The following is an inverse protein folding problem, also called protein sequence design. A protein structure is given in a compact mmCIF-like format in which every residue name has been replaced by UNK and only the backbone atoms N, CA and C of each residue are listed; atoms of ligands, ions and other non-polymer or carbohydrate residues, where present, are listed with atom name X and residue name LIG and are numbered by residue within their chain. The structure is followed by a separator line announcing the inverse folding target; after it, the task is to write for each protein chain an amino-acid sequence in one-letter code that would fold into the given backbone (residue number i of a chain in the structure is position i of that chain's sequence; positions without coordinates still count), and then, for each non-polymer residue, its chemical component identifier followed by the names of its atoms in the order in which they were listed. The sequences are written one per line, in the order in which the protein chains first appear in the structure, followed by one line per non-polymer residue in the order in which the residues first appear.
data_IF_262714827903
#
_entry.id   IF_262714827903
#
_cell.length_a   1.000
_cell.length_b   1.000
_cell.length_c   1.000
_cell.angle_alpha   90.00
_cell.angle_beta   90.00
_cell.angle_gamma   90.00
#
_symmetry.space_group_name_H-M   'P 1'
#
loop_
_entity.id
_entity.type
_entity.pdbx_description
1 polymer ?
#
# COMPACT_ATOMS: atom_id res chain seq x y z
N UNK A 1 -5.00 25.09 -8.06
CA UNK A 1 -4.45 24.14 -8.39
C UNK A 1 -2.67 25.01 -7.75
N UNK A 2 -2.26 24.32 -6.43
CA UNK A 2 -0.57 24.16 -5.47
C UNK A 2 0.57 24.00 -7.07
N UNK A 3 1.00 25.38 -6.74
CA UNK A 3 2.01 24.85 -8.24
C UNK A 3 3.44 24.56 -7.53
N UNK A 4 3.19 24.23 -6.17
CA UNK A 4 4.36 23.85 -5.19
C UNK A 4 4.25 22.82 -4.87
N UNK A 5 3.22 22.33 -5.75
CA UNK A 5 2.82 20.66 -5.23
C UNK A 5 3.70 19.24 -6.00
N UNK A 6 4.59 18.39 -5.16
CA UNK A 6 5.33 18.02 -5.51
C UNK A 6 5.14 16.05 -5.51
N UNK A 7 5.20 15.69 -6.20
CA UNK A 7 4.42 14.32 -6.75
C UNK A 7 5.48 13.85 -6.55
N UNK A 8 5.35 12.72 -6.19
CA UNK A 8 5.95 11.34 -5.97
C UNK A 8 5.38 9.74 -5.94
N UNK A 9 6.16 9.08 -6.48
CA UNK A 9 5.39 7.74 -6.73
C UNK A 9 6.37 6.63 -6.24
N UNK A 10 5.69 5.64 -5.25
CA UNK A 10 6.23 4.62 -4.55
C UNK A 10 5.58 3.04 -5.70
N UNK A 11 6.46 2.56 -6.05
CA UNK A 11 6.70 1.06 -6.35
C UNK A 11 7.50 0.40 -5.53
N UNK A 12 6.74 -0.99 -5.56
CA UNK A 12 7.38 -1.89 -4.64
C UNK A 12 6.98 -3.56 -5.74
N UNK A 13 8.24 -4.13 -5.97
CA UNK A 13 8.00 -5.12 -7.07
C UNK A 13 8.86 -6.39 -5.64
N UNK A 14 8.32 -7.43 -6.78
CA UNK A 14 9.21 -8.40 -6.01
C UNK A 14 10.42 -9.19 -7.10
N UNK A 15 11.28 -9.85 -6.84
CA UNK A 15 12.55 -9.67 -7.41
C UNK A 15 12.20 -10.35 -8.45
N UNK A 16 11.16 -11.38 -8.70
CA UNK A 16 10.71 -12.10 -9.86
C UNK A 16 9.88 -11.78 -11.01
N UNK A 17 9.07 -10.41 -10.48
CA UNK A 17 8.36 -9.14 -11.24
C UNK A 17 9.12 -8.68 -12.43
N UNK A 18 8.49 -8.60 -13.90
CA UNK A 18 9.17 -8.44 -14.61
C UNK A 18 8.35 -7.41 -15.21
N UNK A 19 7.44 -6.82 -14.83
CA UNK A 19 6.22 -5.29 -14.90
C UNK A 19 6.81 -4.32 -14.38
N UNK A 20 8.29 -4.45 -13.87
CA UNK A 20 8.75 -2.78 -13.50
C UNK A 20 8.86 -1.12 -14.06
N UNK A 21 8.64 -1.72 -15.17
CA UNK A 21 8.46 -0.98 -16.81
C UNK A 21 7.43 -0.37 -17.00
N UNK A 22 6.61 -1.44 -16.80
CA UNK A 22 4.93 -0.71 -16.44
C UNK A 22 4.80 -0.04 -15.87
N UNK A 23 5.13 -0.25 -14.62
CA UNK A 23 4.57 0.08 -13.66
C UNK A 23 5.38 1.85 -13.61
N UNK A 24 6.64 1.98 -13.76
CA UNK A 24 7.18 3.25 -13.71
C UNK A 24 6.55 4.32 -15.05
N UNK A 25 6.25 3.51 -16.33
CA UNK A 25 5.52 4.07 -17.16
C UNK A 25 3.97 4.66 -16.77
N UNK A 26 3.56 3.73 -15.83
CA UNK A 26 1.82 4.34 -15.44
C UNK A 26 2.31 5.71 -14.70
N UNK A 27 3.27 5.52 -13.80
CA UNK A 27 3.88 6.70 -12.85
C UNK A 27 4.00 7.84 -13.92
N UNK A 28 4.74 7.47 -14.66
CA UNK A 28 5.56 8.81 -15.68
C UNK A 28 4.16 9.49 -16.50
N UNK A 29 2.87 8.65 -17.01
CA UNK A 29 1.73 8.81 -17.85
C UNK A 29 1.24 9.74 -16.60
N UNK A 30 1.04 9.47 -15.09
CA UNK A 30 0.56 10.63 -14.38
C UNK A 30 1.20 12.14 -13.96
N UNK A 31 2.01 12.05 -14.77
CA UNK A 31 3.37 13.31 -14.59
C UNK A 31 4.53 13.30 -13.57
N UNK A 32 4.98 12.23 -12.98
CA UNK A 32 5.13 12.07 -12.32
C UNK A 32 6.70 11.69 -12.61
N UNK A 33 7.90 12.58 -12.71
CA UNK A 33 9.23 12.35 -12.74
C UNK A 33 10.18 11.78 -12.64
N UNK A 34 10.69 10.67 -13.29
CA UNK A 34 11.53 9.32 -13.37
C UNK A 34 12.50 9.47 -11.57
N UNK A 35 12.94 11.12 -11.53
CA UNK A 35 13.63 11.08 -10.33
C UNK A 35 12.31 11.31 -9.25
N UNK A 36 11.97 11.62 -9.20
CA UNK A 36 10.38 11.24 -7.73
C UNK A 36 9.55 9.66 -7.77
N UNK A 37 10.24 8.77 -8.48
CA UNK A 37 9.62 7.68 -9.11
C UNK A 37 10.54 6.71 -8.00
N UNK A 38 10.37 5.73 -7.10
CA UNK A 38 10.87 5.33 -5.97
C UNK A 38 10.54 4.00 -6.21
N UNK A 39 11.51 2.60 -6.10
CA UNK A 39 11.35 1.37 -6.56
C UNK A 39 12.04 0.99 -5.36
N UNK A 40 11.17 0.07 -4.75
CA UNK A 40 12.28 -1.56 -3.82
C UNK A 40 11.33 -2.33 -4.53
N UNK A 41 12.54 -3.16 -4.50
CA UNK A 41 12.57 -4.87 -5.20
C UNK A 41 12.99 -5.88 -4.31
N UNK A 42 11.74 -6.73 -3.77
CA UNK A 42 12.72 -7.47 -2.65
C UNK A 42 11.94 -9.21 -2.51
N UNK A 43 12.74 -9.79 -2.28
CA UNK A 43 12.72 -11.02 -2.24
C UNK A 43 11.86 -11.71 -1.13
N UNK A 44 10.75 -12.76 -1.22
CA UNK A 44 9.75 -13.25 -0.14
C UNK A 44 10.42 -13.38 1.26
N UNK A 45 11.58 -13.10 1.29
CA UNK A 45 12.10 -13.32 2.67
C UNK A 45 12.40 -12.00 3.51
N UNK A 46 13.19 -10.77 2.79
CA UNK A 46 13.75 -9.37 3.14
C UNK A 46 12.82 -7.93 2.87
N UNK A 47 12.00 -8.05 3.58
CA UNK A 47 11.01 -6.36 3.54
C UNK A 47 12.38 -5.02 3.78
N UNK A 48 13.68 -5.09 3.24
CA UNK A 48 13.89 -4.39 3.11
C UNK A 48 13.59 -3.01 2.64
N UNK A 49 13.15 -2.06 3.24
CA UNK A 49 12.33 -0.86 1.61
C UNK A 49 13.49 0.47 1.79
N UNK A 50 14.39 0.37 1.71
CA UNK A 50 15.26 1.60 1.26
C UNK A 50 15.23 2.12 0.89
N UNK A 51 14.67 2.28 -0.35
CA UNK A 51 13.67 3.52 -1.19
C UNK A 51 12.72 4.10 -0.36
N UNK A 52 12.11 3.51 0.00
CA UNK A 52 10.49 3.75 0.83
C UNK A 52 11.05 4.79 2.26
N UNK A 53 12.25 4.34 2.94
CA UNK A 53 12.80 5.07 3.85
C UNK A 53 13.23 6.12 3.31
N UNK A 54 14.23 6.22 2.17
CA UNK A 54 14.76 7.39 1.76
C UNK A 54 13.61 8.33 0.90
N UNK A 55 12.22 7.99 0.68
CA UNK A 55 11.10 8.70 0.20
C UNK A 55 10.85 9.26 1.38
N UNK A 56 10.59 8.24 2.35
CA UNK A 56 9.69 9.11 3.54
C UNK A 56 10.49 10.20 3.98
N UNK A 57 11.82 10.34 4.05
CA UNK A 57 12.76 11.38 4.68
C UNK A 57 12.38 12.73 3.88
N UNK A 58 12.26 12.82 2.42
CA UNK A 58 12.32 13.41 1.35
C UNK A 58 10.73 14.24 1.60
N UNK A 59 9.83 13.03 1.77
CA UNK A 59 8.40 14.00 2.62
C UNK A 59 8.59 14.63 3.40
N UNK A 60 9.01 14.42 4.54
CA UNK A 60 9.14 15.01 5.90
C UNK A 60 9.51 16.38 5.51
N UNK A 61 10.81 16.41 4.62
CA UNK A 61 11.49 17.70 4.47
C UNK A 61 10.59 18.94 3.52
N UNK A 62 9.68 17.84 2.79
CA UNK A 62 8.61 18.59 2.11
C UNK A 62 7.54 18.73 2.24
N UNK A 63 7.12 19.83 3.09
CA UNK A 63 5.50 19.34 3.64
C UNK A 63 4.75 19.52 1.97
N UNK A 64 4.46 19.97 1.78
CA UNK A 64 3.66 20.30 0.23
C UNK A 64 3.36 19.09 -0.56
N UNK A 65 3.59 17.72 -0.30
CA UNK A 65 3.67 16.81 -1.27
C UNK A 65 2.56 15.80 -1.36
N UNK A 66 2.57 15.25 -2.43
CA UNK A 66 1.73 14.31 -2.97
C UNK A 66 2.27 12.45 -3.21
N UNK A 67 2.13 11.57 -2.81
CA UNK A 67 2.52 10.34 -2.89
C UNK A 67 1.74 9.43 -3.30
N UNK A 68 1.54 8.84 -4.40
CA UNK A 68 0.66 8.04 -5.51
C UNK A 68 1.17 6.61 -5.44
N UNK A 69 0.35 6.03 -4.76
CA UNK A 69 1.18 4.49 -4.83
C UNK A 69 -0.60 3.86 -5.91
N UNK A 70 0.32 2.45 -5.93
CA UNK A 70 -0.81 1.72 -6.84
C UNK A 70 -2.23 1.09 -5.90
N UNK A 71 -1.96 0.69 -4.53
CA UNK A 71 -2.44 -0.23 -3.68
C UNK A 71 -2.06 0.18 -2.51
N UNK A 72 -2.92 -0.13 -1.46
CA UNK A 72 -2.44 -0.10 0.09
C UNK A 72 -1.59 -0.90 0.58
N UNK A 73 -1.28 -1.98 0.05
CA UNK A 73 -0.21 -3.27 0.47
C UNK A 73 1.08 -2.50 -0.28
N UNK A 74 1.69 -2.01 -0.69
CA UNK A 74 2.34 -0.89 -1.36
C UNK A 74 2.91 -0.69 0.56
N UNK A 75 2.22 -0.19 1.67
CA UNK A 75 2.39 0.68 2.49
C UNK A 75 3.06 -0.33 3.12
N UNK A 76 2.48 -1.33 3.75
CA UNK A 76 3.12 -2.58 5.08
C UNK A 76 2.87 -3.81 4.51
N UNK A 77 3.00 -5.02 5.02
CA UNK A 77 2.88 -6.49 4.95
C UNK A 77 1.54 -6.52 5.40
N UNK A 78 1.22 -6.22 6.09
CA UNK A 78 -0.45 -6.18 7.19
C UNK A 78 -0.68 -5.33 7.69
N UNK A 79 -2.24 -5.11 8.00
CA UNK A 79 -2.75 -4.05 8.45
C UNK A 79 -2.17 -3.23 9.55
N UNK A 80 -1.70 -3.32 10.65
CA UNK A 80 -0.59 -2.98 11.53
C UNK A 80 0.01 -1.66 10.70
N UNK A 81 0.98 -2.48 10.01
CA UNK A 81 2.19 -1.58 9.28
C UNK A 81 1.27 -0.93 8.47
N UNK A 82 0.56 -1.39 7.77
CA UNK A 82 -0.02 -0.59 6.68
C UNK A 82 -0.59 0.94 7.32
N UNK A 83 -1.84 0.77 8.36
CA UNK A 83 -1.95 2.12 9.48
C UNK A 83 -1.35 2.79 9.36
N UNK A 84 -0.10 2.37 10.02
CA UNK A 84 1.21 2.78 10.78
C UNK A 84 0.88 3.87 9.88
N UNK A 85 2.10 3.33 8.79
CA UNK A 85 2.24 4.09 7.51
C UNK A 85 1.43 5.06 6.98
N UNK A 86 0.44 4.98 7.14
CA UNK A 86 -1.00 6.02 6.66
C UNK A 86 -0.42 6.81 7.75
N UNK A 87 -0.62 7.22 8.86
CA UNK A 87 -0.46 7.30 9.76
C UNK A 87 0.55 8.21 9.85
N UNK A 88 1.84 7.92 9.88
CA UNK A 88 3.05 8.63 9.74
C UNK A 88 3.01 9.69 8.84
N UNK A 89 2.55 9.14 7.16
CA UNK A 89 2.72 10.06 6.33
C UNK A 89 1.69 11.08 6.55
N UNK A 90 0.66 10.95 6.74
CA UNK A 90 -0.27 11.94 6.29
C UNK A 90 -0.66 12.81 7.89
N UNK A 91 0.36 12.23 9.21
CA UNK A 91 0.54 13.43 10.07
C UNK A 91 1.35 14.27 10.25
N UNK A 92 2.74 12.87 10.41
CA UNK A 92 4.19 13.43 10.63
C UNK A 92 4.72 14.10 9.81
N UNK A 93 4.85 13.55 7.88
CA UNK A 93 5.43 14.23 7.21
C UNK A 93 4.56 14.98 6.47
N UNK A 94 3.15 14.88 6.77
CA UNK A 94 1.94 16.28 6.52
C UNK A 94 1.91 16.41 4.58
N UNK A 95 2.13 14.55 4.15
CA UNK A 95 1.81 14.36 2.36
C UNK A 95 0.44 14.07 2.62
N UNK A 96 0.08 14.01 1.32
CA UNK A 96 -1.17 13.82 0.81
C UNK A 96 -0.72 12.32 -0.03
N UNK A 97 -1.83 11.51 0.53
CA UNK A 97 -1.90 10.06 -0.87
C UNK A 97 -2.95 10.11 -1.77
N UNK A 98 -2.49 9.35 -2.49
CA UNK A 98 -3.62 9.04 -4.00
C UNK A 98 -3.34 7.38 -3.97
N UNK A 99 -4.69 6.85 -3.98
CA UNK A 99 -4.54 4.90 -4.38
C UNK A 99 -5.11 4.81 -5.51
N UNK A 100 -3.99 4.55 -6.63
CA UNK A 100 -4.93 4.18 -7.95
C UNK A 100 -5.62 3.33 -7.91
N UNK A 101 -5.73 1.83 -7.21
CA UNK A 101 -6.78 1.09 -7.23
C UNK A 101 -8.09 1.54 -6.37
N UNK A 102 -7.81 2.53 -5.59
CA UNK A 102 -9.03 2.78 -4.83
C UNK A 102 -9.35 4.14 -4.79
N UNK A 103 -9.63 4.70 -5.44
CA UNK A 103 -9.98 6.36 -5.85
C UNK A 103 -10.74 7.40 -4.54
N UNK A 104 -11.44 6.00 -3.84
CA UNK A 104 -11.94 6.85 -2.46
C UNK A 104 -10.93 6.80 -1.30
N UNK A 105 -9.52 6.74 -1.52
CA UNK A 105 -8.35 6.81 -1.06
C UNK A 105 -7.38 7.67 -1.80
N UNK A 106 -7.94 8.89 -1.59
CA UNK A 106 -7.42 10.20 -1.83
C UNK A 106 -7.56 11.05 -1.26
N UNK A 107 -6.07 11.50 -0.48
CA UNK A 107 -6.53 12.41 0.71
C UNK A 107 -6.58 14.06 0.06
N UNK A 108 -6.30 14.03 -0.79
CA UNK A 108 -6.36 15.85 -1.77
C UNK A 108 -7.83 15.83 -1.75
N UNK A 109 -8.45 14.72 -1.58
CA UNK A 109 -9.97 15.30 -2.11
C UNK A 109 -10.50 15.95 -0.46
N UNK A 110 -10.18 15.73 0.47
CA UNK A 110 -10.32 15.82 1.77
C UNK A 110 -9.18 16.53 2.57
N UNK A 111 -9.39 17.79 2.56
CA UNK A 111 -8.39 18.72 3.57
C UNK A 111 -8.93 19.06 4.76
N UNK A 112 -10.24 18.76 5.11
CA UNK A 112 -10.70 19.17 6.45
C UNK A 112 -10.25 18.08 7.50
N UNK A 113 -10.78 18.03 8.73
CA UNK A 113 -10.59 17.43 9.96
C UNK A 113 -11.59 16.05 9.43
N UNK A 114 -12.75 16.17 8.69
CA UNK A 114 -13.90 15.42 8.88
C UNK A 114 -13.06 14.57 7.53
N UNK A 115 -12.79 15.09 6.49
CA UNK A 115 -12.49 14.20 5.77
C UNK A 115 -11.50 13.27 5.55
N UNK A 116 -10.03 13.96 6.70
CA UNK A 116 -9.09 13.15 6.88
C UNK A 116 -10.13 11.71 7.99
N UNK A 117 -10.94 12.13 8.44
CA UNK A 117 -11.07 10.96 9.67
C UNK A 117 -12.14 10.21 8.76
N UNK A 118 -12.72 10.14 7.55
CA UNK A 118 -13.41 9.23 7.15
C UNK A 118 -12.42 8.91 6.21
N UNK A 119 -11.41 9.26 5.68
CA UNK A 119 -10.32 8.51 4.74
C UNK A 119 -9.75 7.23 6.18
N UNK A 120 -9.54 7.57 7.13
CA UNK A 120 -8.74 6.68 7.80
C UNK A 120 -9.80 5.70 8.18
N UNK A 121 -10.78 5.99 8.49
CA UNK A 121 -12.18 5.21 8.80
C UNK A 121 -12.24 4.04 7.41
N UNK A 122 -12.18 4.49 5.97
CA UNK A 122 -12.38 3.47 5.26
C UNK A 122 -11.09 2.79 4.84
N UNK A 123 -9.75 3.43 5.18
CA UNK A 123 -8.49 2.28 4.89
C UNK A 123 -8.95 1.60 6.43
N UNK A 124 -9.22 1.52 7.64
CA UNK A 124 -9.34 0.47 8.76
C UNK A 124 -10.31 -0.61 8.69
N UNK A 125 -11.76 -0.33 7.47
CA UNK A 125 -12.25 -1.01 7.42
C UNK A 125 -12.00 -2.13 6.09
N UNK A 126 -11.36 -1.56 5.15
CA UNK A 126 -10.88 -2.12 3.91
C UNK A 126 -9.91 -3.59 4.35
N UNK A 127 -9.05 -2.66 5.53
CA UNK A 127 -7.61 -3.70 6.02
C UNK A 127 -8.40 -4.95 7.01
N UNK A 128 -9.65 -4.17 7.64
CA UNK A 128 -10.24 -5.23 8.36
C UNK A 128 -10.96 -6.38 7.18
N UNK A 129 -11.31 -6.26 6.40
CA UNK A 129 -11.96 -6.74 5.29
C UNK A 129 -10.87 -7.91 4.61
N UNK A 130 -10.04 -6.98 4.05
CA UNK A 130 -8.35 -7.87 3.95
C UNK A 130 -8.25 -8.88 5.04
N UNK A 131 -8.13 -8.57 6.03
CA UNK A 131 -7.99 -9.86 7.32
C UNK A 131 -8.86 -10.59 7.41
N UNK A 132 -10.15 -10.03 7.59
CA UNK A 132 -11.06 -11.27 7.63
C UNK A 132 -11.04 -12.60 6.13
N UNK A 133 -10.50 -11.91 4.78
CA UNK A 133 -10.56 -13.06 3.76
C UNK A 133 -9.12 -13.63 4.06
N UNK A 134 -8.41 -13.14 4.60
CA UNK A 134 -7.04 -13.85 4.47
C UNK A 134 -7.36 -15.06 6.04
N UNK A 135 -7.92 -14.75 7.01
CA UNK A 135 -8.34 -15.63 7.86
C UNK A 135 -9.42 -16.77 7.93
N UNK A 136 -10.57 -16.21 6.67
CA UNK A 136 -11.40 -17.55 6.36
C UNK A 136 -10.56 -18.36 5.10
N UNK A 137 -9.51 -18.14 4.48
CA UNK A 137 -9.01 -18.82 3.45
C UNK A 137 -8.02 -19.87 4.11
N UNK A 138 -7.34 -19.44 4.92
CA UNK A 138 -6.75 -20.11 6.39
C UNK A 138 -7.65 -21.36 6.48
N UNK A 139 -8.44 -20.84 7.14
CA UNK A 139 -9.47 -21.60 7.54
C UNK A 139 -9.99 -22.65 7.09
N UNK A 140 -10.60 -22.27 5.59
CA UNK A 140 -11.35 -23.15 4.52
C UNK A 140 -9.85 -24.33 4.57
N UNK A 141 -8.86 -23.64 4.28
CA UNK A 141 -7.36 -24.56 4.10
C UNK A 141 -7.80 -25.45 5.01
N UNK A 142 -7.80 -25.37 5.80
CA UNK A 142 -7.75 -26.19 7.53
C UNK A 142 -8.68 -27.41 7.76
N UNK A 143 -10.00 -26.66 7.50
CA UNK A 143 -11.02 -27.88 6.89
C UNK A 143 -10.95 -28.50 5.76
N UNK A 144 -10.65 -28.69 4.95
CA UNK A 144 -10.15 -29.39 3.22
C UNK A 144 -9.11 -30.42 4.21
N UNK A 145 -8.04 -29.87 4.85
CA UNK A 145 -7.24 -31.10 5.01
C UNK A 145 -7.79 -31.94 5.60
N UNK A 146 -8.67 -31.58 6.95
CA UNK A 146 -9.17 -32.30 8.07
C UNK A 146 -10.30 -33.03 7.38
N UNK A 147 -10.74 -32.85 6.05
CA UNK A 147 -12.00 -33.54 5.43
C UNK A 147 -11.14 -34.53 4.81
N UNK A 148 -10.43 -34.15 4.00
CA UNK A 148 -9.31 -35.52 3.30
C UNK A 148 -8.77 -36.49 4.39
N UNK A 149 -8.27 -35.94 5.46
CA UNK A 149 -7.86 -37.17 6.37
C UNK A 149 -8.70 -38.27 6.85
N UNK A 150 -9.93 -37.48 7.28
CA UNK A 150 -11.01 -38.15 7.32
C UNK A 150 -11.46 -38.97 6.51
N UNK A 151 -11.43 -38.72 5.12
CA UNK A 151 -11.83 -39.62 3.54
C UNK A 151 -10.55 -40.97 3.72
N UNK A 152 -9.37 -40.77 4.17
CA UNK A 152 -8.24 -41.54 3.58
C UNK A 152 -8.01 -42.87 5.05
N UNK A 153 -9.20 -42.11 6.28
CA UNK A 153 -9.18 -43.07 7.10
C UNK A 153 -10.01 -43.98 7.28
N UNK A 154 -11.44 -43.57 6.19
CA UNK A 154 -12.70 -44.21 5.64
C UNK A 154 -12.45 -45.13 5.06
N UNK A 155 -11.13 -45.17 4.37
CA UNK A 155 -10.64 -46.34 3.02
C UNK A 155 -9.53 -46.92 3.32
N UNK A 156 -9.30 -47.23 4.74
CA UNK A 156 -8.35 -48.09 5.45
C UNK A 156 -9.35 -49.52 5.67
#
# INVERSE_FOLDING_TARGET
MNKDLKVYGYIRVSSKDQNEGRQVQAMQELGISEERIFIDKQSGKDFNRAEYQTLKRMLKDSPNSLLIIHSIDRLGRNYKEILKEWQELTTECKADIKVLDMPLLDTTQYKDLLGTFISDLILQVLSFVAEQERSNIKKRQAEGIALAKAENRHLR
#
